data_IF_916156055846
#
_entry.id   IF_916156055846
#
_cell.length_a   1.000
_cell.length_b   1.000
_cell.length_c   1.000
_cell.angle_alpha   90.00
_cell.angle_beta   90.00
_cell.angle_gamma   90.00
#
_symmetry.space_group_name_H-M   'P 1'
#
loop_
_entity.id
_entity.type
_entity.pdbx_description
1 polymer ?
#
# COMPACT_ATOMS: atom_id res chain seq x y z
N UNK A 1 -13.59 -36.44 -19.05
CA UNK A 1 -12.70 -35.52 -19.03
C UNK A 1 -12.02 -36.76 -17.82
N UNK A 2 -10.58 -36.81 -17.61
CA UNK A 2 -9.97 -37.88 -16.43
C UNK A 2 -9.98 -36.84 -15.52
N UNK A 3 -9.88 -38.23 -14.24
CA UNK A 3 -10.02 -37.69 -12.49
C UNK A 3 -8.81 -36.70 -12.61
N UNK A 4 -8.11 -37.03 -13.49
CA UNK A 4 -6.63 -36.24 -13.72
C UNK A 4 -6.67 -34.96 -14.01
N UNK A 5 -7.44 -34.40 -14.70
CA UNK A 5 -7.51 -32.90 -15.21
C UNK A 5 -8.44 -32.55 -14.19
N UNK A 6 -9.14 -32.63 -13.47
CA UNK A 6 -10.57 -32.34 -12.25
C UNK A 6 -9.19 -32.20 -11.25
N UNK A 7 -8.52 -33.01 -10.76
CA UNK A 7 -7.55 -32.71 -9.73
C UNK A 7 -6.16 -31.49 -9.97
N UNK A 8 -5.94 -31.52 -11.15
CA UNK A 8 -5.02 -30.41 -11.98
C UNK A 8 -5.49 -29.16 -11.96
N UNK A 9 -6.76 -28.95 -12.39
CA UNK A 9 -7.64 -28.04 -12.45
C UNK A 9 -7.61 -27.13 -10.52
N UNK A 10 -8.11 -28.73 -9.76
CA UNK A 10 -8.47 -27.65 -8.56
C UNK A 10 -7.04 -27.68 -7.60
N UNK A 11 -5.70 -28.20 -8.22
CA UNK A 11 -4.59 -27.61 -7.75
C UNK A 11 -4.25 -26.72 -8.64
N UNK A 12 -4.66 -26.11 -9.38
CA UNK A 12 -4.27 -24.52 -9.69
C UNK A 12 -5.41 -23.77 -9.24
N UNK A 13 -6.85 -24.23 -8.55
CA UNK A 13 -7.49 -22.77 -7.88
C UNK A 13 -7.15 -22.93 -6.40
N UNK A 14 -6.01 -23.58 -6.12
CA UNK A 14 -5.12 -23.31 -5.15
C UNK A 14 -4.13 -22.07 -4.40
N UNK A 15 -4.43 -21.50 -5.77
CA UNK A 15 -3.90 -20.12 -5.50
C UNK A 15 -4.26 -18.88 -4.51
N UNK A 16 -3.97 -19.56 -3.06
CA UNK A 16 -3.77 -19.00 -1.71
C UNK A 16 -3.77 -17.86 -2.40
N UNK A 17 -4.02 -16.59 -2.25
CA UNK A 17 -3.72 -14.70 -2.73
C UNK A 17 -3.35 -14.66 -1.55
N UNK A 18 -1.87 -15.26 -1.26
CA UNK A 18 -0.83 -14.81 -0.89
C UNK A 18 -0.24 -13.71 -1.27
N UNK A 19 0.16 -12.52 -0.54
CA UNK A 19 0.60 -11.31 -0.84
C UNK A 19 1.84 -10.59 -0.11
N UNK A 20 2.94 -10.42 -1.41
CA UNK A 20 4.15 -9.86 -0.92
C UNK A 20 4.07 -8.58 -1.80
N UNK A 21 4.00 -7.71 -1.28
CA UNK A 21 3.82 -6.32 -1.54
C UNK A 21 4.96 -5.27 -1.12
N UNK A 22 5.99 -5.09 -1.90
CA UNK A 22 6.70 -3.83 -1.31
C UNK A 22 6.36 -2.29 -1.66
N UNK A 23 6.02 -1.50 -0.48
CA UNK A 23 5.55 -0.11 -0.58
C UNK A 23 6.49 0.71 -0.70
N UNK A 24 6.95 1.56 -1.21
CA UNK A 24 7.36 2.59 -1.19
C UNK A 24 7.43 4.00 -0.97
N UNK A 25 7.39 4.68 0.24
CA UNK A 25 6.50 5.89 0.07
C UNK A 25 8.26 6.72 -0.32
N UNK A 26 7.51 8.09 -1.12
CA UNK A 26 8.13 8.93 -1.79
C UNK A 26 7.98 10.17 -1.00
N UNK A 27 8.85 11.31 -0.36
CA UNK A 27 8.01 12.47 -0.09
C UNK A 27 8.88 13.44 -1.33
N UNK A 28 7.14 14.32 -1.78
CA UNK A 28 7.46 14.43 -3.29
C UNK A 28 6.94 16.43 -2.83
N UNK A 29 7.84 16.54 -1.32
CA UNK A 29 6.98 17.94 -0.83
C UNK A 29 7.81 18.40 0.28
N UNK A 30 8.33 19.70 0.50
CA UNK A 30 9.49 20.45 1.58
C UNK A 30 8.24 20.75 2.73
N UNK A 31 7.01 20.52 2.98
CA UNK A 31 6.64 20.14 4.03
C UNK A 31 6.52 19.04 5.01
N UNK A 32 7.06 19.08 6.51
CA UNK A 32 6.80 17.76 7.41
C UNK A 32 5.65 17.29 6.65
N UNK A 33 5.42 15.64 7.42
CA UNK A 33 4.30 15.19 7.32
C UNK A 33 4.47 13.93 7.35
N UNK A 34 3.96 13.46 8.56
CA UNK A 34 3.89 11.84 9.02
C UNK A 34 2.48 11.26 8.11
N UNK A 35 3.04 10.06 8.36
CA UNK A 35 2.42 8.78 8.04
C UNK A 35 1.86 7.59 7.95
N UNK A 36 1.00 6.81 7.72
CA UNK A 36 0.69 5.45 8.44
C UNK A 36 0.33 4.95 7.65
N UNK A 37 0.08 4.17 7.59
CA UNK A 37 -0.13 2.41 6.33
C UNK A 37 -0.94 1.54 7.80
N UNK A 38 -2.21 1.10 6.68
CA UNK A 38 -2.81 0.03 8.33
C UNK A 38 -2.76 -1.19 6.61
N UNK A 39 -2.04 -2.25 7.15
CA UNK A 39 -2.16 -3.44 6.14
C UNK A 39 -3.57 -4.00 6.17
N UNK A 40 -3.12 -5.38 5.12
CA UNK A 40 -4.70 -5.58 4.85
C UNK A 40 -5.13 -7.21 5.92
N UNK A 41 -3.89 -7.22 7.04
CA UNK A 41 -4.44 -8.11 7.99
C UNK A 41 -5.07 -6.55 9.07
N UNK A 42 -4.66 -5.64 9.10
CA UNK A 42 -5.48 -4.78 10.38
C UNK A 42 -4.69 -4.51 10.59
N UNK A 43 -2.79 -4.73 10.60
CA UNK A 43 -2.07 -4.56 11.61
C UNK A 43 -1.54 -2.57 11.27
N UNK A 44 -1.16 -1.88 12.04
CA UNK A 44 -0.85 -0.37 11.57
C UNK A 44 0.81 -0.37 11.26
N UNK A 45 1.33 -0.23 10.34
CA UNK A 45 2.45 0.88 10.59
C UNK A 45 3.18 1.08 11.41
N UNK A 46 4.21 1.31 11.86
CA UNK A 46 4.89 2.58 12.47
C UNK A 46 4.42 3.72 11.91
N UNK A 47 4.46 5.43 12.51
CA UNK A 47 4.69 6.43 12.45
C UNK A 47 5.65 6.81 11.70
N UNK A 48 5.77 6.95 10.73
CA UNK A 48 6.32 7.83 10.06
C UNK A 48 6.59 9.08 10.10
N UNK A 49 7.93 9.97 9.55
CA UNK A 49 8.00 11.16 10.04
C UNK A 49 8.97 11.86 8.56
N UNK A 50 8.12 12.56 7.52
CA UNK A 50 9.28 13.07 6.50
C UNK A 50 9.23 14.24 6.49
N UNK A 51 10.54 14.67 6.96
CA UNK A 51 10.93 16.16 6.98
C UNK A 51 11.38 17.03 6.03
N UNK A 52 11.83 16.35 4.91
CA UNK A 52 12.72 16.84 3.66
C UNK A 52 12.08 16.12 2.47
N UNK A 53 11.91 16.68 1.11
CA UNK A 53 11.60 16.55 0.39
C UNK A 53 12.67 15.19 -0.36
N UNK A 54 12.35 14.37 -0.93
CA UNK A 54 13.01 13.44 -1.52
C UNK A 54 13.46 11.85 -0.57
N UNK A 55 12.89 12.33 0.54
CA UNK A 55 12.90 11.30 1.89
C UNK A 55 12.29 9.83 1.55
N UNK A 56 12.26 8.75 1.64
CA UNK A 56 12.24 7.56 0.96
C UNK A 56 11.88 6.55 2.13
N UNK A 57 10.64 5.87 2.06
CA UNK A 57 10.50 4.58 3.34
C UNK A 57 10.12 3.69 2.80
N UNK A 58 10.51 2.60 2.98
CA UNK A 58 9.82 1.42 2.34
C UNK A 58 9.31 0.48 3.16
N UNK A 59 8.34 -0.56 2.95
CA UNK A 59 7.35 -0.85 3.81
C UNK A 59 7.32 -2.49 2.65
N UNK A 60 7.13 -3.31 3.91
CA UNK A 60 6.38 -4.36 2.84
C UNK A 60 5.50 -5.13 3.81
N UNK A 61 4.56 -5.59 3.27
CA UNK A 61 3.48 -6.02 2.99
C UNK A 61 3.09 -7.36 3.00
N UNK A 62 3.36 -8.58 3.84
CA UNK A 62 3.08 -9.85 3.71
C UNK A 62 1.69 -10.44 4.07
N UNK A 63 1.30 -11.70 3.93
CA UNK A 63 0.32 -12.06 4.35
C UNK A 63 -1.20 -12.85 3.20
N UNK A 64 -1.94 -13.54 3.81
CA UNK A 64 -3.16 -14.13 3.13
C UNK A 64 -4.21 -13.59 2.97
N UNK A 65 -4.71 -13.78 1.86
CA UNK A 65 -6.03 -12.87 1.41
C UNK A 65 -6.16 -11.53 1.09
N UNK A 66 -5.50 -10.85 1.04
CA UNK A 66 -4.97 -9.33 0.79
C UNK A 66 -5.82 -8.83 -0.06
N UNK A 67 -6.60 -9.68 -0.93
CA UNK A 67 -7.88 -9.25 -1.82
C UNK A 67 -9.15 -8.71 -1.45
N UNK A 68 -9.02 -9.23 0.05
CA UNK A 68 -10.22 -9.40 0.73
C UNK A 68 -10.29 -8.03 1.72
N UNK A 69 -9.43 -7.29 2.05
CA UNK A 69 -9.21 -6.54 2.54
C UNK A 69 -8.79 -5.09 2.55
N UNK A 70 -9.25 -3.99 2.89
CA UNK A 70 -8.53 -2.90 2.74
C UNK A 70 -7.72 -2.31 3.04
N UNK A 71 -6.43 -2.00 2.73
CA UNK A 71 -5.31 -1.16 2.67
C UNK A 71 -5.45 -0.12 2.60
N UNK A 72 -4.86 0.99 3.71
CA UNK A 72 -5.39 2.08 4.33
C UNK A 72 -4.20 3.15 4.50
N UNK A 73 -4.35 4.12 3.72
CA UNK A 73 -2.86 5.17 3.81
C UNK A 73 -3.31 6.42 4.47
N UNK A 74 -3.05 6.62 5.39
CA UNK A 74 -3.14 8.02 6.32
C UNK A 74 -1.76 8.79 6.40
N UNK A 75 -2.39 10.28 5.90
CA UNK A 75 -1.42 11.11 6.07
C UNK A 75 -1.95 12.37 7.37
N UNK A 76 -0.82 12.49 7.83
CA UNK A 76 -1.31 13.82 8.99
C UNK A 76 -0.52 15.22 8.87
N UNK A 77 -0.90 16.16 9.24
CA UNK A 77 0.02 17.04 9.10
C UNK A 77 0.71 17.54 10.47
N UNK A 78 2.15 17.78 10.59
CA UNK A 78 2.60 18.34 11.16
C UNK A 78 2.56 19.58 12.07
N UNK A 79 2.35 19.39 13.51
CA UNK A 79 2.06 20.41 14.12
C UNK A 79 2.99 20.45 15.28
N UNK A 80 4.20 21.19 15.38
CA UNK A 80 5.42 21.58 16.16
C UNK A 80 6.26 20.27 15.87
N UNK A 81 6.58 19.23 14.86
CA UNK A 81 6.95 18.14 15.13
C UNK A 81 6.11 17.06 15.56
N UNK A 82 5.05 17.01 16.15
CA UNK A 82 3.93 15.90 16.24
C UNK A 82 2.74 15.79 15.47
N UNK A 83 2.01 14.67 15.58
CA UNK A 83 0.87 13.82 14.83
C UNK A 83 -0.11 15.04 14.76
N UNK A 84 -0.33 15.50 14.13
CA UNK A 84 -1.88 16.61 13.79
C UNK A 84 -2.92 16.31 13.51
N UNK A 85 -3.61 16.95 12.83
CA UNK A 85 -4.60 16.52 12.66
C UNK A 85 -4.95 15.69 10.51
N UNK A 86 -5.65 14.49 10.80
CA UNK A 86 -5.61 14.16 9.68
C UNK A 86 -5.85 14.61 7.89
N UNK A 87 -5.02 14.68 7.42
CA UNK A 87 -5.11 15.75 6.03
C UNK A 87 -5.90 14.58 4.99
N UNK A 88 -5.47 13.30 4.82
CA UNK A 88 -5.73 12.58 3.75
C UNK A 88 -5.84 11.00 4.31
N UNK A 89 -7.01 10.60 3.95
CA UNK A 89 -6.88 8.98 3.84
C UNK A 89 -7.07 8.35 2.58
N UNK A 90 -6.19 7.60 1.68
CA UNK A 90 -6.89 6.51 0.21
C UNK A 90 -6.72 5.12 1.13
N UNK A 91 -7.55 4.44 0.30
CA UNK A 91 -8.19 3.23 0.67
C UNK A 91 -7.92 2.99 -0.59
N UNK A 92 -7.33 1.39 -0.60
CA UNK A 92 -6.95 0.74 -1.75
C UNK A 92 -7.39 -1.02 -1.45
N UNK A 93 -7.35 -1.75 -2.34
CA UNK A 93 -7.42 -3.24 -2.05
C UNK A 93 -6.01 -4.07 -3.18
N UNK A 94 -5.38 -4.50 -2.70
CA UNK A 94 -4.14 -4.61 -3.06
C UNK A 94 -4.27 -5.93 -2.83
N UNK A 95 -3.70 -7.42 -4.17
CA UNK A 95 -3.60 -8.06 -4.27
C UNK A 95 -2.36 -8.99 -5.64
N UNK A 96 -2.06 -9.64 -4.86
CA UNK A 96 -0.51 -10.34 -5.37
C UNK A 96 1.13 -9.94 -5.27
N UNK A 97 1.88 -10.06 -5.89
CA UNK A 97 3.45 -10.34 -5.57
C UNK A 97 4.16 -8.68 -6.01
N UNK A 98 4.56 -8.12 -5.86
CA UNK A 98 5.07 -6.97 -6.25
C UNK A 98 5.49 -5.46 -5.71
N UNK A 99 5.36 -4.44 -6.42
CA UNK A 99 6.24 -3.08 -5.67
C UNK A 99 4.74 -2.03 -6.17
N UNK A 100 4.28 -1.49 -5.18
CA UNK A 100 3.68 -0.18 -5.34
C UNK A 100 4.70 1.06 -4.62
N UNK A 101 4.18 2.58 -5.88
CA UNK A 101 5.25 3.39 -5.13
C UNK A 101 3.85 4.99 -5.00
N UNK A 102 3.80 5.29 -3.66
CA UNK A 102 3.67 6.62 -2.95
C UNK A 102 4.12 7.56 -2.82
N UNK A 103 3.35 8.87 -3.91
CA UNK A 103 4.32 10.03 -3.44
C UNK A 103 3.02 10.77 -2.72
N UNK A 104 4.32 11.28 -1.41
CA UNK A 104 3.66 12.53 -0.58
C UNK A 104 3.61 13.92 -1.03
N UNK A 105 2.70 14.31 -2.03
CA UNK A 105 2.98 16.08 -2.69
C UNK A 105 2.39 16.73 -1.72
N UNK A 106 2.82 18.07 -2.35
CA UNK A 106 2.49 19.75 -1.33
C UNK A 106 1.21 19.66 -0.92
N UNK A 107 0.00 19.22 -1.24
CA UNK A 107 -0.99 19.04 -0.66
C UNK A 107 -1.49 18.01 0.24
N UNK A 108 0.04 17.55 0.68
CA UNK A 108 0.20 16.11 1.94
C UNK A 108 -0.43 15.21 1.80
N UNK A 109 -0.98 14.85 0.74
CA UNK A 109 -1.50 13.46 0.26
C UNK A 109 -0.76 12.12 -0.15
N UNK A 110 -0.95 11.62 0.02
CA UNK A 110 -0.03 9.61 -0.22
C UNK A 110 -0.74 9.98 -1.69
N UNK A 111 -0.78 9.65 -2.72
CA UNK A 111 -0.82 9.63 -4.25
C UNK A 111 -0.03 8.02 -4.62
N UNK A 112 -0.85 7.12 -4.80
CA UNK A 112 0.02 5.74 -5.65
C UNK A 112 0.21 6.80 -6.87
N UNK A 113 1.34 6.37 -7.31
CA UNK A 113 1.95 6.59 -9.03
C UNK A 113 2.57 5.60 -9.30
N UNK A 114 2.56 4.51 -9.47
CA UNK A 114 3.39 3.37 -9.43
C UNK A 114 3.10 2.03 -9.01
N UNK A 115 2.93 1.14 -9.80
CA UNK A 115 2.67 -0.44 -9.45
C UNK A 115 2.99 -1.22 -10.37
N UNK A 116 3.66 -2.41 -10.26
CA UNK A 116 4.06 -3.70 -10.81
C UNK A 116 3.94 -4.86 -10.18
N UNK A 117 3.14 -5.63 -10.80
CA UNK A 117 3.14 -7.11 -10.31
C UNK A 117 2.30 -7.14 -9.30
N UNK A 118 1.33 -6.31 -9.03
CA UNK A 118 0.04 -6.00 -7.86
C UNK A 118 -1.12 -5.40 -8.60
N UNK A 119 -1.97 -6.53 -8.77
CA UNK A 119 -3.34 -6.16 -8.93
C UNK A 119 -4.24 -5.13 -7.73
N UNK A 120 -4.53 -3.85 -8.42
CA UNK A 120 -5.44 -3.37 -7.02
C UNK A 120 -6.51 -2.21 -8.05
N UNK A 121 -7.50 -2.85 -6.90
CA UNK A 121 -8.64 -2.14 -6.68
C UNK A 121 -9.03 -0.59 -6.09
N UNK A 122 -9.46 0.19 -6.18
CA UNK A 122 -9.83 1.68 -5.52
C UNK A 122 -8.42 2.49 -5.18
N UNK A 123 -8.53 3.79 -5.38
CA UNK A 123 -7.33 4.68 -4.89
C UNK A 123 -6.11 4.23 -5.74
N UNK A 124 -6.30 3.36 -7.00
CA UNK A 124 -4.83 2.66 -7.53
C UNK A 124 -3.72 4.12 -8.40
N UNK A 125 -4.70 5.25 -8.15
CA UNK A 125 -3.68 6.53 -9.00
C UNK A 125 -3.41 5.81 -10.56
N UNK A 126 -2.06 6.48 -10.63
CA UNK A 126 -1.86 5.87 -11.91
C UNK A 126 -1.20 4.88 -12.99
N UNK A 127 -1.52 4.60 -13.83
CA UNK A 127 -0.98 3.25 -14.12
C UNK A 127 -0.04 2.50 -14.63
N UNK A 128 -0.10 1.33 -13.77
CA UNK A 128 0.91 0.01 -14.25
C UNK A 128 0.23 -0.84 -14.22
#
# INVERSE_FOLDING_TARGET
MSTLQLLLLAALFSFAASCDVNVTFVAMTAKPVFFQMKSFDGSLSKLYHFEKNQQEQKLRLTGKNCGMHTTEVSTYKDVDGKKGPLVKHSISILEGSGTITYWVVDDLRALMVARVGVMCALDCGGRG
#
